data_IF_440860805278
#
_entry.id   IF_440860805278
#
_cell.length_a   1.000
_cell.length_b   1.000
_cell.length_c   1.000
_cell.angle_alpha   90.00
_cell.angle_beta   90.00
_cell.angle_gamma   90.00
#
_symmetry.space_group_name_H-M   'P 1'
#
loop_
_entity.id
_entity.type
_entity.pdbx_description
1 polymer ?
#
# COMPACT_ATOMS: atom_id res chain seq x y z
N UNK A 1 10.76 -17.61 -0.97
CA UNK A 1 9.53 -16.51 -0.86
C UNK A 1 8.10 -16.63 -1.81
N UNK A 2 8.65 -17.37 -3.30
CA UNK A 2 7.60 -17.41 -4.49
C UNK A 2 6.66 -18.47 -4.02
N UNK A 3 6.65 -19.12 -2.99
CA UNK A 3 5.14 -19.91 -2.85
C UNK A 3 4.49 -19.27 -2.14
N UNK A 4 4.69 -18.22 -1.02
CA UNK A 4 3.89 -17.58 -0.71
C UNK A 4 2.89 -16.96 -1.54
N UNK A 5 4.10 -16.04 -2.35
CA UNK A 5 3.23 -15.10 -2.90
C UNK A 5 1.90 -15.87 -4.40
N UNK A 6 2.47 -17.42 -4.83
CA UNK A 6 1.60 -17.89 -5.53
C UNK A 6 0.31 -18.27 -4.72
N UNK A 7 0.16 -18.60 -3.74
CA UNK A 7 -0.99 -19.18 -2.32
C UNK A 7 -1.73 -17.69 -2.25
N UNK A 8 -1.06 -16.51 -2.20
CA UNK A 8 -1.60 -15.30 -1.99
C UNK A 8 -2.43 -14.89 -3.47
N UNK A 9 -1.84 -15.09 -4.25
CA UNK A 9 -2.43 -14.96 -5.32
C UNK A 9 -3.49 -15.85 -5.94
N UNK A 10 -3.53 -17.32 -5.96
CA UNK A 10 -4.99 -18.01 -6.11
C UNK A 10 -5.79 -17.63 -4.97
N UNK A 11 -5.11 -16.77 -3.95
CA UNK A 11 -6.44 -16.59 -3.23
C UNK A 11 -7.36 -15.17 -3.62
N UNK A 12 -6.52 -14.10 -3.73
CA UNK A 12 -7.30 -12.75 -4.78
C UNK A 12 -7.93 -13.30 -5.83
N UNK A 13 -7.72 -14.54 -6.63
CA UNK A 13 -8.33 -14.49 -7.74
C UNK A 13 -9.62 -15.37 -7.28
N UNK A 14 -9.27 -16.38 -6.47
CA UNK A 14 -10.91 -17.39 -6.17
C UNK A 14 -11.56 -16.70 -5.53
N UNK A 15 -11.19 -14.96 -4.66
CA UNK A 15 -11.98 -14.08 -3.90
C UNK A 15 -12.00 -13.27 -4.85
N UNK A 16 -12.07 -12.66 -5.37
CA UNK A 16 -12.07 -11.29 -5.97
C UNK A 16 -12.52 -10.17 -5.46
N UNK A 17 -14.33 -10.26 -5.16
CA UNK A 17 -14.99 -9.61 -4.30
C UNK A 17 -14.63 -9.39 -2.80
N UNK A 18 -13.97 -10.48 -1.96
CA UNK A 18 -13.43 -10.28 -0.86
C UNK A 18 -11.79 -9.50 -1.14
N UNK A 19 -11.19 -9.80 -2.00
CA UNK A 19 -9.92 -9.29 -1.89
C UNK A 19 -9.96 -7.51 -2.49
N UNK A 20 -11.04 -7.17 -3.46
CA UNK A 20 -11.35 -6.00 -3.69
C UNK A 20 -11.66 -5.17 -2.24
N UNK A 21 -12.37 -6.08 -1.89
CA UNK A 21 -12.98 -5.18 0.17
C UNK A 21 -12.03 -5.40 0.56
N UNK A 22 -11.46 -5.68 0.75
CA UNK A 22 -9.88 -5.98 1.64
C UNK A 22 -8.63 -5.20 0.96
N UNK A 23 -8.64 -4.60 0.03
CA UNK A 23 -7.79 -3.45 -0.25
C UNK A 23 -8.57 -2.22 -0.07
N UNK A 24 -9.68 -2.02 -0.22
CA UNK A 24 -10.74 -1.29 0.14
C UNK A 24 -10.59 -0.70 1.98
N UNK A 25 -10.73 -1.37 2.57
CA UNK A 25 -10.65 -1.24 4.39
C UNK A 25 -8.50 -0.91 4.45
N UNK A 26 -8.13 -1.59 3.61
CA UNK A 26 -6.58 -1.44 3.96
C UNK A 26 -6.04 0.10 3.69
N UNK A 27 -7.01 0.59 2.48
CA UNK A 27 -7.12 2.01 2.02
C UNK A 27 -7.74 3.18 2.85
N UNK A 28 -8.48 2.67 3.49
CA UNK A 28 -9.62 3.35 4.53
C UNK A 28 -8.48 3.00 6.23
N UNK A 29 -7.94 2.02 6.33
CA UNK A 29 -7.17 2.09 7.31
C UNK A 29 -5.61 3.26 7.25
N UNK A 30 -5.26 2.93 5.86
CA UNK A 30 -3.87 3.94 5.69
C UNK A 30 -4.43 4.97 5.61
N UNK A 31 -5.79 5.89 5.28
CA UNK A 31 -5.90 7.17 5.03
C UNK A 31 -6.37 7.42 6.47
N UNK A 32 -6.88 6.82 7.17
CA UNK A 32 -7.03 7.24 9.04
C UNK A 32 -4.95 7.47 9.91
N UNK A 33 -4.10 6.68 9.54
CA UNK A 33 -2.94 7.01 9.88
C UNK A 33 -2.47 8.27 8.95
N UNK A 34 -2.43 8.46 7.95
CA UNK A 34 -1.91 10.07 7.55
C UNK A 34 -2.76 10.80 8.14
N UNK A 35 -3.96 10.72 8.53
CA UNK A 35 -5.03 12.47 9.14
C UNK A 35 -4.44 12.65 10.44
N UNK A 36 -4.21 11.24 11.66
CA UNK A 36 -3.96 11.04 12.80
C UNK A 36 -2.79 11.23 13.21
N UNK A 37 -2.82 11.95 14.37
CA UNK A 37 -1.53 12.14 15.07
C UNK A 37 -1.32 11.16 16.10
N UNK A 38 -1.99 10.70 16.97
CA UNK A 38 -2.38 10.00 18.10
C UNK A 38 -2.97 8.68 17.74
N UNK A 39 -2.04 7.48 17.34
CA UNK A 39 -1.97 5.95 17.10
C UNK A 39 -2.12 5.36 18.56
N UNK A 40 -2.96 4.42 18.41
CA UNK A 40 -2.69 3.57 19.71
C UNK A 40 -2.02 1.99 19.27
N UNK A 41 -1.18 2.09 19.82
CA UNK A 41 -0.34 0.59 19.85
C UNK A 41 -1.16 -0.67 18.62
N UNK A 42 -2.06 -0.88 18.84
CA UNK A 42 -2.72 -1.48 17.96
C UNK A 42 -3.12 -1.24 16.75
N UNK A 43 -3.07 0.39 17.01
CA UNK A 43 -3.20 0.76 15.13
C UNK A 43 -1.92 0.60 14.74
N UNK A 44 -0.90 0.45 15.03
CA UNK A 44 0.00 -0.18 13.70
C UNK A 44 0.31 -1.16 13.49
N UNK A 45 -0.11 -2.32 13.83
CA UNK A 45 -0.58 -3.71 13.59
C UNK A 45 -1.52 -3.60 12.15
N UNK A 46 -2.47 -2.80 12.63
CA UNK A 46 -3.54 -2.18 11.44
C UNK A 46 -2.82 -1.83 10.73
N UNK A 47 -1.87 -0.70 10.85
CA UNK A 47 -0.96 0.02 9.36
C UNK A 47 -0.02 -0.67 8.88
N UNK A 48 0.54 -1.67 9.72
CA UNK A 48 1.53 -2.90 8.97
C UNK A 48 0.69 -3.71 8.00
N UNK A 49 0.00 -4.52 8.71
CA UNK A 49 -1.10 -5.05 7.98
C UNK A 49 -1.34 -4.15 6.72
N UNK A 50 -2.32 -3.49 6.73
CA UNK A 50 -2.94 -2.46 5.44
C UNK A 50 -1.65 -2.09 4.33
N UNK A 51 -0.56 -1.85 4.79
CA UNK A 51 0.78 -1.67 3.90
C UNK A 51 1.05 -3.00 3.21
N UNK A 52 1.55 -4.03 3.89
CA UNK A 52 1.55 -5.04 3.37
C UNK A 52 1.06 -5.95 2.26
N UNK A 53 -0.25 -5.52 2.90
CA UNK A 53 -2.04 -6.12 1.56
C UNK A 53 -1.13 -4.95 0.21
N UNK A 54 -1.35 -3.60 0.40
CA UNK A 54 -1.13 -2.94 -0.46
C UNK A 54 -0.29 -3.46 -1.32
N UNK A 55 0.85 -3.01 -0.97
CA UNK A 55 2.05 -3.84 -1.74
C UNK A 55 2.18 -5.29 -2.10
N UNK A 56 1.32 -6.40 -1.74
CA UNK A 56 1.09 -7.58 -2.34
C UNK A 56 0.16 -7.29 -3.60
N UNK A 57 -0.52 -6.19 -3.53
CA UNK A 57 -1.83 -6.04 -4.30
C UNK A 57 -0.82 -5.49 -5.18
N UNK A 58 -0.27 -4.51 -5.41
CA UNK A 58 0.46 -4.07 -6.55
C UNK A 58 1.63 -4.90 -7.06
N UNK A 59 2.44 -5.44 -6.70
CA UNK A 59 3.11 -6.95 -6.89
C UNK A 59 2.31 -7.77 -8.13
N UNK A 60 1.22 -7.74 -7.12
CA UNK A 60 0.00 -9.10 -8.07
C UNK A 60 -0.29 -8.38 -9.29
N UNK A 61 -0.55 -7.33 -8.92
CA UNK A 61 -1.32 -6.58 -10.80
C UNK A 61 0.12 -5.63 -11.43
N UNK A 62 0.62 -5.67 -10.91
CA UNK A 62 2.15 -5.45 -11.67
C UNK A 62 2.92 -6.78 -12.57
N UNK A 63 2.43 -8.28 -11.96
CA UNK A 63 2.71 -9.47 -12.79
C UNK A 63 1.55 -9.67 -13.90
N UNK A 64 0.65 -9.28 -13.85
CA UNK A 64 -1.04 -9.63 -14.45
C UNK A 64 -0.47 -8.83 -16.02
N UNK A 65 -0.27 -7.04 -15.47
CA UNK A 65 -0.23 -6.59 -16.59
C UNK A 65 1.19 -6.65 -17.41
N UNK A 66 2.05 -7.17 -17.05
CA UNK A 66 3.29 -7.82 -17.69
C UNK A 66 3.20 -9.18 -18.35
N UNK A 67 2.33 -10.21 -18.16
CA UNK A 67 1.77 -11.61 -19.02
C UNK A 67 0.61 -11.04 -19.85
N UNK A 68 0.08 -9.80 -20.02
CA UNK A 68 -1.00 -9.31 -20.68
C UNK A 68 -0.37 -8.38 -22.10
N UNK A 69 1.14 -8.38 -22.26
CA UNK A 69 1.63 -7.89 -23.57
C UNK A 69 1.62 -8.55 -24.59
N UNK A 70 0.18 -7.89 -25.77
CA UNK A 70 0.61 -8.98 -26.92
C UNK A 70 1.83 -8.54 -28.02
N UNK A 71 2.70 -9.82 -28.21
CA UNK A 71 4.05 -9.69 -28.67
C UNK A 71 3.58 -8.31 -30.01
N UNK A 72 4.48 -7.05 -29.81
CA UNK A 72 4.33 -6.36 -30.79
C UNK A 72 4.82 -6.37 -32.27
N UNK A 73 3.75 -7.24 -32.81
CA UNK A 73 4.13 -7.31 -34.09
C UNK A 73 2.48 -6.74 -34.96
N UNK A 74 2.43 -6.30 -36.13
CA UNK A 74 1.49 -5.16 -36.89
C UNK A 74 0.45 -4.66 -36.36
N UNK A 75 1.04 -2.96 -36.91
CA UNK A 75 -0.19 -2.42 -37.50
C UNK A 75 -0.98 -1.04 -37.18
N UNK A 76 -0.65 0.11 -37.18
CA UNK A 76 -1.07 0.94 -37.34
C UNK A 76 -2.67 1.04 -37.18
N UNK A 77 -3.05 1.77 -36.24
CA UNK A 77 -3.95 2.76 -36.11
C UNK A 77 -5.21 2.34 -35.33
N UNK A 78 -6.03 3.37 -34.12
CA UNK A 78 -6.71 3.30 -32.99
C UNK A 78 -6.08 2.41 -31.80
N UNK A 79 -5.72 3.48 -30.95
CA UNK A 79 -6.04 3.12 -30.08
C UNK A 79 -4.99 4.31 -28.53
N UNK A 80 -4.39 5.98 -29.23
CA UNK A 80 -4.60 6.08 -28.10
C UNK A 80 -5.94 6.69 -26.94
N UNK A 81 -5.81 6.33 -25.65
CA UNK A 81 -6.80 6.71 -24.60
C UNK A 81 -8.13 5.89 -24.70
N UNK A 82 -8.23 5.00 -24.40
CA UNK A 82 -9.09 4.70 -23.63
C UNK A 82 -8.69 4.94 -22.45
N UNK A 83 -9.03 6.37 -21.56
CA UNK A 83 -8.45 6.92 -20.38
C UNK A 83 -9.01 5.57 -19.10
N UNK A 84 -8.02 5.03 -18.73
CA UNK A 84 -8.27 4.21 -17.37
C UNK A 84 -9.28 4.67 -16.48
N UNK A 85 -10.26 4.46 -15.94
CA UNK A 85 -11.29 5.17 -14.75
C UNK A 85 -10.15 4.75 -13.47
N UNK A 86 -9.78 5.73 -12.99
CA UNK A 86 -9.64 6.70 -12.26
C UNK A 86 -9.85 6.40 -10.76
N UNK A 87 -9.74 5.47 -9.37
CA UNK A 87 -10.83 5.17 -8.22
C UNK A 87 -10.24 5.95 -7.36
N UNK A 88 -10.53 6.55 -6.31
CA UNK A 88 -10.18 6.97 -5.47
C UNK A 88 -10.30 6.11 -4.14
N UNK A 89 -9.93 5.03 -4.14
CA UNK A 89 -10.27 3.94 -3.67
C UNK A 89 -10.71 4.54 -1.81
N UNK A 90 -9.67 4.68 -1.24
CA UNK A 90 -9.44 5.47 0.35
C UNK A 90 -10.82 6.74 0.41
N UNK A 91 -11.72 7.43 -0.59
CA UNK A 91 -12.40 8.45 -0.72
C UNK A 91 -13.59 7.45 -0.90
N UNK A 92 -13.63 6.39 -1.27
CA UNK A 92 -15.11 5.62 -1.37
C UNK A 92 -15.90 5.72 0.15
N UNK A 93 -17.01 6.12 0.24
CA UNK A 93 -18.17 6.45 1.60
C UNK A 93 -18.72 5.38 1.61
N UNK A 94 -19.52 5.37 0.44
CA UNK A 94 -21.10 4.62 0.56
C UNK A 94 -20.29 3.02 0.04
N UNK A 95 -21.47 2.15 0.90
CA UNK A 95 -21.12 0.79 0.54
C UNK A 95 -21.74 0.28 -0.85
N UNK A 96 -22.51 0.94 -1.46
CA UNK A 96 -22.78 0.94 -2.86
C UNK A 96 -21.57 1.40 -3.74
N UNK A 97 -21.05 2.20 -3.65
CA UNK A 97 -19.59 2.59 -4.71
C UNK A 97 -18.01 1.75 -4.30
N UNK A 98 -18.46 1.16 -3.06
CA UNK A 98 -17.62 0.05 -3.11
C UNK A 98 -18.01 -1.25 -3.47
N UNK A 99 -18.68 -1.66 -3.54
CA UNK A 99 -19.41 -3.01 -4.39
C UNK A 99 -19.57 -2.55 -5.65
N UNK A 100 -19.50 -1.71 -6.02
CA UNK A 100 -19.43 -0.94 -7.86
C UNK A 100 -18.15 -0.89 -8.30
N UNK A 101 -17.24 -0.65 -7.11
CA UNK A 101 -15.96 -0.97 -8.03
C UNK A 101 -15.38 -2.47 -7.86
N UNK A 102 -15.85 -3.19 -6.35
CA UNK A 102 -15.38 -4.64 -6.59
C UNK A 102 -16.18 -5.57 -7.55
N UNK A 103 -17.13 -4.99 -8.20
CA UNK A 103 -18.12 -5.45 -9.41
C UNK A 103 -17.31 -5.34 -10.45
N UNK A 104 -16.19 -4.28 -10.96
CA UNK A 104 -16.21 -3.75 -12.31
C UNK A 104 -15.23 -2.68 -12.33
N UNK A 105 -14.04 -2.95 -11.27
CA UNK A 105 -13.05 -1.45 -10.70
C UNK A 105 -11.39 -2.48 -11.61
N UNK A 106 -11.83 -4.06 -11.95
CA UNK A 106 -10.64 -4.70 -12.41
C UNK A 106 -9.70 -3.31 -13.68
N UNK A 107 -10.16 -2.70 -14.35
CA UNK A 107 -9.40 -2.04 -15.34
C UNK A 107 -9.04 -0.57 -14.92
N UNK A 108 -9.52 -0.33 -13.28
CA UNK A 108 -9.49 1.21 -12.68
C UNK A 108 -8.25 1.29 -12.12
N UNK A 109 -7.53 2.10 -12.59
CA UNK A 109 -6.64 2.69 -11.36
C UNK A 109 -6.90 3.02 -9.99
N UNK A 110 -6.05 2.31 -9.72
CA UNK A 110 -6.41 2.87 -8.13
C UNK A 110 -5.44 3.80 -7.57
N UNK A 111 -6.44 5.25 -6.63
CA UNK A 111 -5.69 6.15 -6.44
C UNK A 111 -5.75 6.13 -4.87
N UNK A 112 -4.73 6.20 -4.20
CA UNK A 112 -4.42 6.69 -2.47
C UNK A 112 -4.22 8.41 -2.15
N UNK A 113 -4.86 8.93 -1.16
CA UNK A 113 -4.50 10.29 -0.71
C UNK A 113 -3.13 9.94 -0.69
N UNK A 114 -2.15 11.07 -0.64
CA UNK A 114 -1.10 11.01 -0.56
C UNK A 114 0.16 10.74 -0.82
N UNK A 115 -0.71 9.46 -1.63
CA UNK A 115 0.46 8.42 -2.53
C UNK A 115 0.84 8.97 -4.08
N UNK A 116 -0.60 8.82 -4.29
CA UNK A 116 -1.13 9.09 -5.55
C UNK A 116 -1.73 7.65 -6.39
N UNK A 117 -1.51 7.12 -7.81
CA UNK A 117 -1.71 5.82 -8.25
C UNK A 117 -1.08 5.12 -8.05
N UNK A 118 -1.49 3.73 -7.81
CA UNK A 118 -0.62 2.74 -6.96
C UNK A 118 0.12 2.00 -7.90
N UNK A 119 -0.47 1.93 -9.62
CA UNK A 119 0.05 1.32 -10.42
C UNK A 119 0.74 2.57 -11.43
N UNK A 120 2.28 2.03 -11.73
CA UNK A 120 3.41 3.00 -12.36
C UNK A 120 4.59 3.11 -11.69
N UNK A 121 5.64 3.63 -12.51
CA UNK A 121 6.90 3.48 -12.31
C UNK A 121 7.21 4.43 -10.64
N UNK A 122 7.80 3.65 -9.68
CA UNK A 122 8.12 4.51 -8.45
C UNK A 122 6.48 4.50 -7.39
N UNK A 123 5.59 3.59 -7.74
CA UNK A 123 3.99 3.78 -6.65
C UNK A 123 5.05 3.23 -5.62
N UNK A 124 5.87 1.96 -5.48
CA UNK A 124 5.96 1.70 -4.01
C UNK A 124 7.20 2.48 -3.09
N UNK A 125 7.59 3.24 -4.02
CA UNK A 125 8.84 4.16 -3.00
C UNK A 125 8.12 5.38 -2.24
N UNK A 126 7.00 5.34 -3.08
CA UNK A 126 5.80 6.35 -2.81
C UNK A 126 5.02 6.22 -1.59
N UNK A 127 5.06 5.01 -2.04
CA UNK A 127 3.87 4.31 -0.73
C UNK A 127 4.67 4.32 0.48
N UNK A 128 5.78 3.59 0.41
CA UNK A 128 6.46 3.99 1.37
C UNK A 128 7.15 5.18 2.60
N UNK A 129 7.57 6.10 1.01
CA UNK A 129 7.58 7.43 1.77
C UNK A 129 6.69 8.09 2.35
N UNK A 130 5.49 7.74 1.92
CA UNK A 130 4.24 8.23 2.52
C UNK A 130 3.49 7.62 3.79
N UNK A 131 4.34 6.59 4.14
CA UNK A 131 4.20 5.66 5.09
C UNK A 131 5.36 6.08 6.41
N UNK A 132 6.29 6.04 5.85
CA UNK A 132 7.35 6.99 7.01
C UNK A 132 7.01 7.83 7.37
N UNK A 133 6.47 9.30 6.64
CA UNK A 133 6.28 10.51 6.83
C UNK A 133 5.15 10.56 7.78
N UNK A 134 4.08 9.78 7.35
CA UNK A 134 3.08 9.20 8.38
C UNK A 134 3.55 8.76 9.94
N UNK A 135 4.24 8.36 10.04
CA UNK A 135 4.99 7.40 11.53
C UNK A 135 5.77 8.14 11.98
N UNK A 136 6.57 9.01 11.43
CA UNK A 136 7.46 9.98 12.14
C UNK A 136 7.04 11.34 12.72
N UNK A 137 5.42 11.24 12.23
CA UNK A 137 4.63 12.61 12.91
C UNK A 137 3.81 12.02 14.12
N UNK A 138 3.96 10.66 14.52
CA UNK A 138 3.47 10.26 15.59
C UNK A 138 3.92 10.65 16.77
N UNK A 139 3.32 11.47 17.89
CA UNK A 139 3.47 11.88 19.05
C UNK A 139 3.49 10.75 20.16
N UNK A 140 2.79 9.66 20.39
CA UNK A 140 2.29 8.75 21.21
C UNK A 140 3.37 7.68 20.69
N UNK A 141 4.73 7.04 21.26
CA UNK A 141 4.75 5.81 21.30
C UNK A 141 6.46 6.19 19.81
N UNK A 142 6.94 7.33 20.04
CA UNK A 142 8.04 7.64 19.37
C UNK A 142 8.86 7.42 18.75
N UNK A 143 9.57 6.85 19.85
CA UNK A 143 10.74 5.39 19.34
C UNK A 143 10.17 4.34 18.60
N UNK A 144 8.74 3.57 19.18
CA UNK A 144 8.67 2.32 17.73
C UNK A 144 8.02 2.78 16.44
N UNK A 145 8.22 4.23 16.33
CA UNK A 145 6.91 4.88 15.46
C UNK A 145 8.81 5.28 14.49
N UNK A 146 10.07 5.30 15.07
CA UNK A 146 10.61 6.32 14.68
C UNK A 146 11.83 4.85 14.12
N UNK A 147 11.85 3.56 14.82
CA UNK A 147 12.31 2.70 14.04
C UNK A 147 11.33 1.86 13.38
N UNK A 148 10.56 1.87 12.90
CA UNK A 148 9.65 1.52 12.00
C UNK A 148 10.16 2.65 10.90
N UNK A 149 9.34 3.18 11.18
CA UNK A 149 9.98 4.77 9.91
C UNK A 149 11.18 4.69 9.24
N UNK A 150 12.62 4.23 10.14
CA UNK A 150 14.10 3.64 9.62
C UNK A 150 14.02 2.16 8.58
N UNK A 151 12.74 1.57 8.92
CA UNK A 151 13.28 0.17 8.09
C UNK A 151 12.17 0.37 6.96
N UNK A 152 10.97 1.56 7.09
CA UNK A 152 10.74 1.89 5.91
C UNK A 152 11.77 2.33 4.89
N UNK A 153 12.62 3.76 5.10
CA UNK A 153 13.51 3.80 4.23
C UNK A 153 14.77 3.52 3.83
N UNK A 154 15.21 2.01 4.52
CA UNK A 154 15.96 0.70 4.08
C UNK A 154 15.49 -0.04 3.06
N UNK A 155 14.01 -0.37 3.45
CA UNK A 155 13.24 -1.04 2.25
C UNK A 155 13.04 -0.32 0.81
N UNK A 156 12.78 1.64 1.27
CA UNK A 156 12.75 2.10 0.12
C UNK A 156 14.33 2.16 -0.83
N UNK A 157 15.65 1.86 -0.11
CA UNK A 157 16.73 2.01 -0.80
C UNK A 157 17.33 0.21 -1.17
N UNK A 158 16.33 -0.70 -0.98
CA UNK A 158 16.77 -2.11 -0.94
C UNK A 158 17.67 -2.86 -0.01
N UNK A 159 18.04 -2.35 1.08
CA UNK A 159 18.17 -2.66 2.31
C UNK A 159 17.83 -3.11 3.56
N UNK A 160 17.66 -4.18 4.21
CA UNK A 160 18.01 -4.78 5.01
C UNK A 160 17.56 -4.35 6.47
N UNK A 161 16.24 -4.43 7.03
CA UNK A 161 16.05 -3.96 8.49
C UNK A 161 17.28 -3.95 8.93
N UNK A 162 17.43 -3.08 10.11
CA UNK A 162 18.57 -3.16 11.00
C UNK A 162 18.30 -3.04 12.30
N UNK A 163 18.66 -3.83 12.93
CA UNK A 163 18.15 -4.71 14.39
C UNK A 163 19.21 -3.60 15.31
N UNK A 164 19.05 -2.23 15.37
CA UNK A 164 19.82 -1.64 16.41
C UNK A 164 18.70 -1.28 17.80
N UNK A 165 19.22 -2.03 18.59
CA UNK A 165 18.78 -1.81 20.38
C UNK A 165 18.94 -0.65 20.97
N UNK A 166 19.74 0.33 20.41
CA UNK A 166 20.33 1.12 21.10
C UNK A 166 19.26 2.29 21.48
N UNK A 167 18.38 2.30 20.66
CA UNK A 167 17.13 3.64 21.03
C UNK A 167 16.36 3.66 21.80
N UNK A 168 16.73 2.56 22.66
CA UNK A 168 15.16 2.20 23.88
C UNK A 168 15.59 3.20 24.94
N UNK A 169 16.82 3.26 24.92
CA UNK A 169 17.52 3.68 26.24
C UNK A 169 17.46 5.10 26.33
N UNK A 170 17.63 5.82 25.32
CA UNK A 170 18.08 7.27 24.83
C UNK A 170 16.77 8.19 25.83
N UNK A 171 15.48 7.29 26.01
CA UNK A 171 14.13 7.83 27.00
C UNK A 171 14.05 8.16 28.10
N UNK A 172 15.06 7.10 28.97
CA UNK A 172 15.22 7.13 30.58
C UNK A 172 16.42 8.26 30.30
N UNK A 173 17.39 8.38 29.72
CA UNK A 173 18.46 9.45 30.04
C UNK A 173 18.10 11.13 30.01
N UNK A 174 16.56 11.15 29.27
CA UNK A 174 16.54 12.77 29.47
C UNK A 174 15.37 13.25 30.67
N UNK A 175 15.35 12.06 31.30
CA UNK A 175 14.45 12.49 32.97
C UNK A 175 15.41 12.76 34.11
N UNK A 176 16.46 12.19 33.83
CA UNK A 176 17.64 12.32 35.06
C UNK A 176 18.53 13.62 35.27
#
# INVERSE_FOLDING_TARGET
>A
MTGFKMKFKDFLERNEARSGKCLWHAACIYRSVQTSRHLASYDMFSVGVAVCYIVLYMDLRCAESQSSQPSADTNFGLSYTARQRIVRLDQLSSREDVDNWVKGGRDADVHLTNVGILQGPDSLARLLRATERALLRQVAWSAFFRAWSRNMAQLVHGEKPTVHTDDYNEAEERVS
#
